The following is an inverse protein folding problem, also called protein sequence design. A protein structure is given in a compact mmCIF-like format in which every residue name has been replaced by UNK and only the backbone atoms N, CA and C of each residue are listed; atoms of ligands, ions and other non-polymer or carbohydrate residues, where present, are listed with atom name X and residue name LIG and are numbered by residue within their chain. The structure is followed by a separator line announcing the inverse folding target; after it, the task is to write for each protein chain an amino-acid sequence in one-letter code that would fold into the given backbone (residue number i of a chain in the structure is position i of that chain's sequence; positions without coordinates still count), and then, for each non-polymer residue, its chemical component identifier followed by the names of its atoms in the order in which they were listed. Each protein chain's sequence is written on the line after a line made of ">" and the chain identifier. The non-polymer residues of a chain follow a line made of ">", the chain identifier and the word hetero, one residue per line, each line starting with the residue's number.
data_IF_354804596431
#
_entry.id   IF_354804596431
#
_cell.length_a   1.000
_cell.length_b   1.000
_cell.length_c   1.000
_cell.angle_alpha   90.00
_cell.angle_beta   90.00
_cell.angle_gamma   90.00
#
_symmetry.space_group_name_H-M   'P 1'
#
loop_
_entity.id
_entity.type
_entity.pdbx_description
1 polymer ?
#
# COMPACT_ATOMS: atom_id res chain seq x y z
N UNK A 1 27.25 -9.29 -7.64
CA UNK A 1 27.48 -10.84 -7.34
C UNK A 1 27.28 -10.77 -6.11
N UNK A 2 28.35 -10.15 -5.19
CA UNK A 2 28.40 -10.30 -3.72
C UNK A 2 27.25 -10.36 -2.72
N UNK A 3 26.35 -9.01 -3.16
CA UNK A 3 25.58 -8.45 -2.40
C UNK A 3 24.06 -9.31 -3.03
N UNK A 4 23.59 -9.84 -4.26
CA UNK A 4 23.19 -10.87 -4.93
C UNK A 4 23.02 -12.06 -3.87
N UNK A 5 23.81 -12.69 -3.45
CA UNK A 5 24.42 -13.42 -3.18
C UNK A 5 23.48 -13.41 -1.72
N UNK A 6 24.49 -12.23 -1.06
CA UNK A 6 23.85 -12.15 0.80
C UNK A 6 22.09 -11.79 0.78
N UNK A 7 21.89 -11.38 -0.31
CA UNK A 7 20.33 -10.77 -0.24
C UNK A 7 19.56 -12.36 -0.18
N UNK A 8 20.11 -13.72 -1.07
CA UNK A 8 19.36 -14.23 -1.47
C UNK A 8 19.93 -15.45 -0.08
N UNK A 9 20.39 -15.25 -0.01
CA UNK A 9 20.92 -16.27 1.53
C UNK A 9 20.30 -15.89 2.74
N UNK A 10 20.15 -14.54 2.76
CA UNK A 10 19.50 -13.52 3.86
C UNK A 10 17.54 -13.90 3.89
N UNK A 11 17.43 -14.05 2.41
CA UNK A 11 15.98 -14.26 2.82
C UNK A 11 15.46 -15.96 2.50
N UNK A 12 16.11 -16.38 2.41
CA UNK A 12 15.89 -18.19 3.02
C UNK A 12 16.32 -17.98 4.42
N UNK A 13 17.36 -17.37 4.58
CA UNK A 13 17.55 -17.78 6.55
C UNK A 13 16.16 -16.86 7.25
N UNK A 14 15.37 -15.79 6.51
CA UNK A 14 14.83 -15.10 7.17
C UNK A 14 13.35 -15.63 6.78
N UNK A 15 13.19 -16.39 5.77
CA UNK A 15 11.93 -17.22 5.93
C UNK A 15 11.76 -18.66 6.96
N UNK A 16 12.93 -18.83 7.01
CA UNK A 16 13.61 -20.14 8.83
C UNK A 16 12.94 -19.35 9.76
N UNK A 17 13.90 -18.25 10.21
CA UNK A 17 13.99 -17.48 11.26
C UNK A 17 12.10 -17.10 11.64
N UNK A 18 11.61 -16.52 10.79
CA UNK A 18 10.10 -15.94 11.15
C UNK A 18 9.28 -17.23 11.19
N UNK A 19 9.35 -18.35 10.59
CA UNK A 19 8.67 -19.75 11.11
C UNK A 19 9.04 -20.19 12.31
N UNK A 20 10.00 -20.09 13.11
CA UNK A 20 10.86 -20.66 13.62
C UNK A 20 10.05 -19.88 15.04
N UNK A 21 10.12 -18.97 14.55
CA UNK A 21 10.25 -17.53 15.80
C UNK A 21 11.55 -16.56 15.87
N UNK A 22 12.35 -17.49 15.69
CA UNK A 22 13.74 -17.11 15.82
C UNK A 22 14.48 -15.87 15.56
N UNK A 23 14.11 -14.67 15.85
CA UNK A 23 15.01 -13.44 15.30
C UNK A 23 16.95 -13.48 15.30
N UNK A 24 17.55 -14.37 16.55
CA UNK A 24 18.85 -14.28 16.49
C UNK A 24 19.51 -15.14 15.21
N UNK A 25 18.81 -16.09 14.48
CA UNK A 25 19.01 -16.58 13.70
C UNK A 25 19.14 -15.85 12.43
N UNK A 26 18.18 -14.74 12.14
CA UNK A 26 18.17 -13.83 11.08
C UNK A 26 19.37 -12.60 11.49
N UNK A 27 19.14 -12.45 12.52
CA UNK A 27 20.10 -11.09 13.21
C UNK A 27 21.77 -10.10 12.19
N UNK A 28 22.24 -12.00 12.23
CA UNK A 28 23.89 -11.22 11.53
C UNK A 28 23.83 -11.53 10.16
N UNK A 29 22.66 -11.71 9.30
CA UNK A 29 22.33 -11.20 8.25
C UNK A 29 22.42 -10.07 7.97
N UNK A 30 20.90 -9.88 8.49
CA UNK A 30 20.67 -8.18 8.74
C UNK A 30 22.14 -7.00 9.36
N UNK A 31 22.67 -7.14 10.17
CA UNK A 31 24.00 -6.66 10.38
C UNK A 31 24.91 -6.86 9.20
N UNK A 32 25.12 -7.78 8.59
CA UNK A 32 25.71 -7.72 7.04
C UNK A 32 25.00 -7.13 5.84
N UNK A 33 23.56 -6.93 5.97
CA UNK A 33 22.72 -6.29 5.41
C UNK A 33 23.27 -4.40 5.26
N UNK A 34 22.73 -4.25 6.79
CA UNK A 34 23.15 -2.77 6.84
C UNK A 34 24.36 -2.30 6.57
N UNK A 35 25.33 -3.15 6.80
CA UNK A 35 26.74 -2.83 6.76
C UNK A 35 26.70 -2.77 5.29
N UNK A 36 26.36 -3.45 4.23
CA UNK A 36 26.51 -3.32 2.55
C UNK A 36 25.53 -2.50 2.33
N UNK A 37 24.68 -1.92 2.48
CA UNK A 37 23.37 -0.47 2.37
C UNK A 37 24.19 0.75 2.54
N UNK A 38 24.70 0.91 3.77
CA UNK A 38 25.56 1.94 4.16
C UNK A 38 27.19 2.10 3.40
N UNK A 39 27.65 1.21 2.96
CA UNK A 39 28.50 1.04 2.03
C UNK A 39 28.13 1.37 0.64
N UNK A 40 26.64 0.95 0.06
CA UNK A 40 26.50 1.50 -1.55
C UNK A 40 25.95 3.17 -1.18
N UNK A 41 25.33 3.58 -0.20
CA UNK A 41 25.01 4.49 -0.03
C UNK A 41 26.54 6.03 -0.51
N UNK A 42 27.31 5.31 0.69
CA UNK A 42 28.82 5.92 0.53
C UNK A 42 29.60 6.28 -0.87
N UNK A 43 29.02 4.62 -1.42
CA UNK A 43 29.59 5.13 -3.22
C UNK A 43 28.79 5.63 -3.95
N UNK A 44 27.50 5.90 -3.71
CA UNK A 44 26.35 6.97 -4.48
C UNK A 44 26.51 7.75 -4.44
N UNK A 45 26.58 8.12 -3.31
CA UNK A 45 26.62 9.59 -2.73
C UNK A 45 27.42 10.12 -1.42
N UNK A 46 28.71 10.60 -1.25
CA UNK A 46 29.37 10.86 -0.10
C UNK A 46 28.93 11.59 0.95
N UNK A 47 28.47 12.09 0.53
CA UNK A 47 28.19 13.90 0.62
C UNK A 47 26.71 14.13 1.61
N UNK A 48 26.33 13.16 1.20
CA UNK A 48 25.05 13.05 1.94
C UNK A 48 24.71 12.14 3.05
N UNK A 49 23.27 11.91 3.73
CA UNK A 49 23.33 11.14 5.11
C UNK A 49 23.47 10.18 4.37
N UNK A 50 23.60 8.54 4.54
CA UNK A 50 23.23 7.36 3.90
C UNK A 50 21.73 7.32 3.69
N UNK A 51 21.06 7.14 5.20
CA UNK A 51 19.93 6.97 4.71
C UNK A 51 18.62 7.86 3.61
N UNK A 52 19.24 9.18 3.53
CA UNK A 52 18.37 9.76 2.31
C UNK A 52 19.05 8.99 1.26
N UNK A 53 20.53 8.81 0.93
CA UNK A 53 20.72 8.06 0.03
C UNK A 53 19.59 7.01 -0.95
N UNK A 54 19.90 6.18 0.34
CA UNK A 54 18.73 4.87 0.68
C UNK A 54 17.03 5.08 -0.22
N UNK A 55 16.71 6.30 0.71
CA UNK A 55 15.17 6.81 0.40
C UNK A 55 14.86 7.15 -1.21
N UNK A 56 16.26 8.15 -2.01
CA UNK A 56 16.05 8.66 -3.44
C UNK A 56 15.95 7.83 -4.04
N UNK A 57 16.82 6.41 -3.83
CA UNK A 57 16.75 5.41 -4.51
C UNK A 57 15.43 4.48 -4.99
N UNK A 58 14.44 4.67 -4.20
CA UNK A 58 13.34 4.63 -4.51
C UNK A 58 12.38 5.67 -4.57
N UNK A 59 12.48 7.06 -3.85
CA UNK A 59 11.69 8.18 -4.48
C UNK A 59 12.57 9.35 -5.19
N UNK A 60 13.19 10.11 -6.14
CA UNK A 60 13.74 10.76 -6.21
C UNK A 60 13.51 11.98 -5.11
N UNK A 61 14.51 12.62 -5.01
CA UNK A 61 14.69 13.99 -3.97
C UNK A 61 13.81 13.63 -2.52
N UNK A 62 13.64 12.50 -2.16
CA UNK A 62 12.90 11.92 -0.81
C UNK A 62 14.24 12.53 0.23
N UNK A 63 13.90 12.86 1.56
CA UNK A 63 15.15 12.85 2.70
C UNK A 63 14.42 12.67 3.62
N UNK A 64 15.17 12.13 4.65
CA UNK A 64 14.31 11.75 6.54
C UNK A 64 13.73 13.38 6.40
N UNK A 65 14.05 14.52 6.20
CA UNK A 65 13.41 15.68 6.75
C UNK A 65 12.21 15.96 6.63
N UNK A 66 11.69 15.28 5.10
CA UNK A 66 10.44 15.14 4.16
C UNK A 66 9.51 14.15 5.06
N UNK A 67 10.45 12.88 5.17
CA UNK A 67 9.23 12.31 5.53
C UNK A 67 9.33 12.30 7.21
N UNK A 68 10.38 12.83 7.94
CA UNK A 68 9.85 13.51 9.48
C UNK A 68 8.33 14.19 9.51
N UNK A 69 8.79 15.22 8.73
CA UNK A 69 7.69 16.15 8.58
C UNK A 69 6.28 15.65 8.42
N UNK A 70 6.00 14.53 7.10
CA UNK A 70 5.21 13.65 6.75
C UNK A 70 4.57 12.86 8.41
N UNK A 71 5.67 11.84 8.13
CA UNK A 71 5.07 11.43 9.75
C UNK A 71 4.40 11.82 10.72
N UNK A 72 5.22 13.11 10.90
CA UNK A 72 4.59 13.82 12.30
C UNK A 72 3.33 14.13 12.06
N UNK A 73 2.75 14.66 10.86
CA UNK A 73 1.64 14.94 10.54
C UNK A 73 0.98 14.12 10.22
N UNK A 74 1.20 12.86 9.82
CA UNK A 74 0.28 11.71 9.80
C UNK A 74 -0.65 11.08 11.11
N UNK A 75 0.96 11.05 12.09
CA UNK A 75 0.90 10.69 13.68
C UNK A 75 -0.50 11.55 14.17
N UNK A 76 0.00 13.23 14.08
CA UNK A 76 -0.71 13.84 15.06
C UNK A 76 -2.44 13.84 14.50
N UNK A 77 -2.68 13.36 13.01
CA UNK A 77 -3.84 13.45 12.33
C UNK A 77 -4.38 12.26 13.06
N UNK A 78 -4.06 10.94 13.01
CA UNK A 78 -4.38 10.06 12.85
C UNK A 78 -4.48 9.15 13.79
N UNK A 79 -3.49 9.31 15.22
CA UNK A 79 -3.71 8.39 16.38
C UNK A 79 -4.55 8.95 17.46
N UNK A 80 -5.25 10.51 17.55
CA UNK A 80 -6.09 10.88 18.34
C UNK A 80 -7.86 10.13 17.55
N UNK A 81 -7.60 10.17 16.34
CA UNK A 81 -8.62 9.75 15.74
C UNK A 81 -9.28 7.83 15.73
N UNK A 82 -8.22 7.18 16.24
CA UNK A 82 -7.75 6.15 16.28
C UNK A 82 -8.49 5.75 17.87
N UNK A 83 -8.16 6.52 18.42
CA UNK A 83 -8.44 6.75 20.40
C UNK A 83 -10.02 6.75 20.34
N UNK A 84 -10.47 7.93 19.27
CA UNK A 84 -11.87 8.09 19.72
C UNK A 84 -12.88 6.70 18.98
N UNK A 85 -12.47 6.53 18.08
CA UNK A 85 -12.98 5.13 17.20
C UNK A 85 -12.99 4.10 18.07
N UNK A 86 -11.83 3.64 19.25
CA UNK A 86 -11.74 2.34 19.99
C UNK A 86 -13.08 2.66 21.18
N UNK A 87 -13.49 3.98 20.87
CA UNK A 87 -14.39 4.30 21.99
C UNK A 87 -15.66 4.23 21.80
N UNK A 88 -16.21 3.95 20.71
CA UNK A 88 -16.82 3.62 19.67
C UNK A 88 -17.20 2.23 18.68
N UNK A 89 -16.42 1.63 19.11
CA UNK A 89 -16.21 0.38 18.34
C UNK A 89 -17.43 -0.96 18.07
N UNK A 90 -17.53 -0.75 17.19
CA UNK A 90 -18.91 -2.16 16.99
C UNK A 90 -18.00 -3.40 16.49
N UNK A 91 -18.49 -4.56 16.65
CA UNK A 91 -18.77 -5.61 15.91
C UNK A 91 -18.71 -5.97 14.21
N UNK A 92 -17.34 -6.82 13.93
CA UNK A 92 -17.93 -7.28 12.23
C UNK A 92 -19.18 -7.77 12.00
N UNK A 93 -19.19 -6.96 11.08
CA UNK A 93 -20.59 -7.48 10.23
C UNK A 93 -20.45 -9.09 9.75
N UNK A 94 -21.59 -10.26 10.25
CA UNK A 94 -21.50 -11.54 10.01
C UNK A 94 -21.30 -12.18 8.39
N UNK A 95 -20.96 -11.23 7.29
CA UNK A 95 -20.89 -11.66 6.20
C UNK A 95 -19.05 -12.00 6.14
N UNK A 96 -18.81 -10.97 6.99
CA UNK A 96 -17.24 -10.89 6.71
C UNK A 96 -16.46 -12.29 7.49
N UNK A 97 -17.46 -12.89 8.43
CA UNK A 97 -17.01 -13.93 9.04
C UNK A 97 -17.76 -15.46 7.99
N UNK A 98 -18.14 -15.52 7.19
CA UNK A 98 -18.43 -16.46 6.71
C UNK A 98 -18.08 -17.34 5.78
N UNK A 99 -17.80 -18.13 5.45
CA UNK A 99 -16.82 -18.82 4.15
C UNK A 99 -17.24 -18.70 2.53
N UNK A 100 -15.88 -18.40 1.88
CA UNK A 100 -16.65 -17.50 0.31
C UNK A 100 -15.63 -18.83 0.28
N UNK A 101 -16.10 -19.85 -1.10
CA UNK A 101 -15.41 -20.91 -1.84
C UNK A 101 -14.49 -20.24 -2.41
N UNK A 102 -13.39 -20.79 -3.00
CA UNK A 102 -11.99 -20.47 -3.66
C UNK A 102 -12.50 -19.97 -5.22
N UNK A 103 -13.06 -21.08 -5.94
CA UNK A 103 -13.85 -20.72 -7.43
C UNK A 103 -14.50 -19.83 -7.35
N UNK A 104 -15.06 -19.24 -6.42
CA UNK A 104 -16.22 -18.11 -6.36
C UNK A 104 -15.27 -16.82 -6.55
N UNK A 105 -14.16 -16.95 -5.20
CA UNK A 105 -13.54 -16.13 -5.82
C UNK A 105 -12.50 -15.65 -6.54
N UNK A 106 -11.99 -16.71 -7.93
CA UNK A 106 -11.56 -16.57 -8.61
C UNK A 106 -12.45 -15.59 -9.93
N UNK A 107 -14.23 -16.41 -9.72
CA UNK A 107 -15.11 -15.62 -11.05
C UNK A 107 -15.05 -14.05 -10.66
N UNK A 108 -15.19 -14.00 -9.02
CA UNK A 108 -15.27 -12.49 -8.67
C UNK A 108 -13.99 -11.72 -9.15
N UNK A 109 -12.73 -12.52 -8.80
CA UNK A 109 -11.46 -11.32 -9.18
C UNK A 109 -11.66 -11.16 -10.74
N UNK A 110 -12.24 -12.17 -11.68
CA UNK A 110 -11.89 -11.38 -13.06
C UNK A 110 -12.97 -10.55 -13.24
N UNK A 111 -14.12 -10.65 -12.70
CA UNK A 111 -15.32 -9.45 -12.53
C UNK A 111 -14.78 -8.46 -11.80
N UNK A 112 -14.36 -8.37 -11.20
CA UNK A 112 -13.48 -6.83 -10.53
C UNK A 112 -12.44 -6.23 -11.26
N UNK A 113 -11.45 -7.00 -12.26
CA UNK A 113 -10.98 -6.37 -13.67
C UNK A 113 -11.53 -5.99 -14.14
N UNK A 114 -13.28 -6.73 -14.82
CA UNK A 114 -13.70 -5.99 -15.94
C UNK A 114 -14.41 -4.44 -15.46
N UNK A 115 -14.37 -5.14 -13.59
CA UNK A 115 -15.50 -3.55 -13.20
C UNK A 115 -14.39 -2.50 -13.11
N UNK A 116 -13.07 -2.54 -12.87
CA UNK A 116 -11.94 -1.61 -13.06
C UNK A 116 -11.32 -1.25 -14.38
N UNK A 117 -12.27 -1.83 -15.40
CA UNK A 117 -12.21 -1.73 -16.83
C UNK A 117 -10.43 -2.47 -17.36
N UNK A 118 -10.15 -3.53 -17.15
CA UNK A 118 -8.62 -4.05 -17.56
C UNK A 118 -9.10 -4.78 -18.82
N UNK A 119 -8.39 -4.24 -19.55
CA UNK A 119 -8.28 -5.41 -20.91
C UNK A 119 -7.85 -6.67 -20.91
N UNK A 120 -8.77 -7.28 -20.70
CA UNK A 120 -7.79 -9.07 -20.66
C UNK A 120 -7.13 -9.42 -21.78
N UNK A 121 -7.02 -8.66 -23.06
CA UNK A 121 -5.95 -8.97 -23.92
C UNK A 121 -4.75 -8.13 -23.28
N UNK A 122 -4.53 -8.00 -22.17
CA UNK A 122 -3.41 -6.97 -21.75
C UNK A 122 -2.82 -7.18 -20.93
N UNK A 123 -3.60 -7.73 -19.68
CA UNK A 123 -3.55 -8.18 -18.35
C UNK A 123 -3.78 -9.36 -18.32
N UNK A 124 -2.85 -10.22 -17.79
CA UNK A 124 -3.07 -11.76 -16.85
C UNK A 124 -3.28 -11.48 -15.84
N UNK A 125 -3.84 -12.46 -15.31
CA UNK A 125 -4.93 -12.48 -13.02
C UNK A 125 -3.87 -14.13 -13.24
N UNK A 126 -3.12 -14.54 -12.36
CA UNK A 126 -2.35 -15.62 -11.57
C UNK A 126 -2.16 -15.32 -9.95
N UNK A 127 -2.00 -16.74 -9.51
CA UNK A 127 -2.37 -16.83 -8.05
C UNK A 127 -0.64 -16.70 -7.55
N UNK A 128 -0.38 -16.44 -5.74
CA UNK A 128 0.80 -16.57 -5.70
C UNK A 128 0.39 -16.62 -4.16
N UNK A 129 1.45 -16.20 -3.22
CA UNK A 129 1.20 -16.58 -1.87
C UNK A 129 1.41 -14.85 -1.44
N UNK A 130 2.27 -13.99 -2.06
CA UNK A 130 1.92 -12.41 -1.86
C UNK A 130 1.89 -12.01 -3.31
N UNK A 131 0.92 -11.44 -3.55
CA UNK A 131 0.28 -10.75 -4.42
C UNK A 131 1.34 -9.93 -5.13
N UNK A 132 1.53 -9.33 -6.68
CA UNK A 132 2.16 -8.53 -7.49
C UNK A 132 1.69 -8.43 -8.50
N UNK A 133 1.90 -7.42 -9.05
CA UNK A 133 1.90 -6.81 -10.68
C UNK A 133 3.34 -6.55 -11.32
N UNK A 134 3.25 -7.27 -12.17
CA UNK A 134 4.85 -7.11 -13.33
C UNK A 134 4.22 -6.92 -14.71
N UNK A 135 5.23 -5.40 -15.74
CA UNK A 135 5.11 -4.84 -16.50
C UNK A 135 6.14 -5.33 -17.21
N UNK A 136 5.99 -5.89 -18.29
CA UNK A 136 7.31 -5.72 -19.54
C UNK A 136 7.08 -4.45 -20.45
N UNK A 137 6.07 -4.17 -21.04
CA UNK A 137 5.54 -2.96 -21.43
C UNK A 137 3.95 -2.74 -21.63
N UNK A 138 3.36 -1.75 -21.75
CA UNK A 138 1.82 -0.90 -21.45
C UNK A 138 1.03 -2.12 -22.34
N UNK A 139 1.11 -3.42 -23.29
CA UNK A 139 0.61 -4.27 -23.45
C UNK A 139 0.26 -5.95 -22.71
N UNK A 140 1.84 -6.11 -22.28
CA UNK A 140 1.37 -7.20 -21.56
C UNK A 140 2.24 -7.02 -19.77
N UNK A 141 1.03 -7.13 -18.85
CA UNK A 141 1.29 -6.50 -17.61
C UNK A 141 0.64 -7.82 -16.92
N UNK A 142 0.70 -8.21 -15.97
CA UNK A 142 0.84 -9.62 -14.85
C UNK A 142 -0.02 -9.15 -13.87
N UNK A 143 -0.50 -9.28 -13.08
CA UNK A 143 -1.12 -9.23 -11.45
C UNK A 143 -1.01 -10.58 -11.28
N UNK A 144 -1.08 -10.92 -9.97
CA UNK A 144 -1.01 -11.91 -8.85
C UNK A 144 -2.88 -11.74 -7.70
N UNK A 145 -2.88 -12.38 -7.86
CA UNK A 145 -3.81 -12.55 -6.44
C UNK A 145 -3.61 -13.80 -5.20
N UNK A 146 -4.29 -13.83 -4.26
CA UNK A 146 -4.45 -14.62 -3.54
C UNK A 146 -5.88 -15.16 -2.81
N UNK A 147 -6.18 -16.40 -2.74
CA UNK A 147 -7.65 -16.72 -2.08
C UNK A 147 -7.23 -17.19 -0.73
N UNK A 148 -8.63 -16.98 0.40
CA UNK A 148 -8.55 -17.17 1.31
C UNK A 148 -10.05 -17.83 2.09
N UNK A 149 -10.69 -19.05 2.19
CA UNK A 149 -12.06 -19.05 2.33
C UNK A 149 -12.65 -18.35 3.65
N UNK A 150 -11.57 -17.34 4.19
CA UNK A 150 -12.26 -17.20 5.45
C UNK A 150 -12.21 -15.70 5.65
N UNK A 151 -11.45 -14.90 4.14
CA UNK A 151 -11.14 -13.52 4.27
C UNK A 151 -11.03 -13.45 2.76
N UNK A 152 -12.63 -13.25 2.23
CA UNK A 152 -12.64 -12.62 0.97
C UNK A 152 -12.38 -11.72 0.60
N UNK A 153 -12.26 -10.54 1.55
CA UNK A 153 -12.17 -8.96 1.42
C UNK A 153 -10.88 -9.09 0.81
N UNK A 154 -9.76 -10.10 1.42
CA UNK A 154 -8.50 -9.86 1.31
C UNK A 154 -8.00 -10.09 -0.04
N UNK A 155 -8.89 -10.83 -0.73
CA UNK A 155 -8.97 -10.66 -2.51
C UNK A 155 -9.09 -10.03 -3.30
N UNK A 156 -10.32 -9.31 -2.49
CA UNK A 156 -11.20 -8.51 -3.71
C UNK A 156 -9.91 -7.21 -3.71
N UNK A 157 -9.57 -6.56 -1.94
CA UNK A 157 -8.32 -5.90 -1.96
C UNK A 157 -7.10 -6.29 -2.45
N UNK A 158 -6.94 -7.26 -2.76
CA UNK A 158 -5.37 -7.66 -3.67
C UNK A 158 -5.76 -7.13 -4.75
N UNK A 159 -6.93 -7.32 -5.51
CA UNK A 159 -7.18 -7.41 -6.89
C UNK A 159 -7.26 -6.05 -7.41
N UNK A 160 -8.03 -5.27 -6.77
CA UNK A 160 -8.38 -3.76 -6.84
C UNK A 160 -7.04 -2.99 -6.54
N UNK A 161 -5.85 -3.40 -5.68
CA UNK A 161 -4.41 -2.92 -5.67
C UNK A 161 -3.65 -2.79 -6.64
N UNK A 162 -3.23 -4.70 -6.70
CA UNK A 162 -2.90 -4.86 -8.36
C UNK A 162 -3.50 -4.18 -9.79
N UNK A 163 -4.72 -4.15 -9.50
CA UNK A 163 -5.37 -3.91 -10.98
C UNK A 163 -4.87 -1.94 -10.88
N UNK A 164 -5.21 -1.18 -10.18
CA UNK A 164 -4.23 -0.03 -9.90
C UNK A 164 -3.12 0.16 -10.58
N UNK A 165 -2.12 -0.76 -9.81
CA UNK A 165 -0.73 -1.15 -10.48
C UNK A 165 -0.43 -1.17 -11.88
N UNK A 166 -1.67 -2.18 -12.31
CA UNK A 166 -1.70 -2.40 -13.86
C UNK A 166 -2.65 -1.82 -14.69
N UNK A 167 -3.56 -0.97 -14.29
CA UNK A 167 -3.89 0.12 -15.25
C UNK A 167 -2.63 1.29 -15.08
N UNK A 168 -1.93 1.76 -14.15
CA UNK A 168 -0.73 2.52 -14.44
C UNK A 168 -0.24 2.08 -15.25
N UNK A 169 0.72 0.89 -15.79
CA UNK A 169 1.53 0.43 -16.49
C UNK A 169 0.96 0.28 -17.69
N UNK A 170 -0.16 -0.19 -17.99
CA UNK A 170 -1.17 -0.37 -19.45
C UNK A 170 -1.17 1.27 -19.89
N UNK A 171 -1.26 2.28 -18.97
CA UNK A 171 -1.62 3.65 -19.96
C UNK A 171 -0.19 4.36 -20.10
N UNK A 172 0.66 4.05 -19.51
CA UNK A 172 2.12 4.84 -20.24
C UNK A 172 2.03 4.68 -21.75
N UNK A 173 2.58 6.15 -22.27
CA UNK A 173 2.51 6.47 -23.57
C UNK A 173 3.38 5.16 -24.61
N UNK A 174 2.76 5.34 -25.48
CA UNK A 174 3.49 3.61 -26.42
C UNK A 174 5.02 4.28 -26.29
N UNK A 175 5.40 5.66 -26.80
CA UNK A 175 6.62 5.69 -26.89
C UNK A 175 8.00 5.66 -25.75
N UNK A 176 7.11 5.16 -24.96
CA UNK A 176 8.08 4.71 -23.40
C UNK A 176 8.64 3.60 -23.69
N UNK A 177 7.46 2.66 -24.32
CA UNK A 177 7.79 1.50 -24.39
C UNK A 177 9.45 0.81 -24.67
N UNK A 178 10.32 0.04 -24.22
CA UNK A 178 11.40 -0.81 -24.43
C UNK A 178 12.24 0.26 -24.12
N UNK A 179 12.44 1.47 -23.43
CA UNK A 179 13.10 2.23 -23.07
C UNK A 179 13.18 2.16 -21.44
N UNK A 180 14.42 3.21 -20.85
CA UNK A 180 14.51 3.36 -19.41
C UNK A 180 13.60 4.09 -18.87
N UNK A 181 12.37 4.61 -19.34
CA UNK A 181 11.65 5.89 -19.03
C UNK A 181 10.17 4.91 -18.93
N UNK A 182 10.18 3.60 -19.34
CA UNK A 182 9.32 2.63 -19.22
C UNK A 182 8.61 2.35 -17.64
N UNK A 183 7.52 2.19 -16.76
CA UNK A 183 7.06 1.90 -15.70
C UNK A 183 6.78 3.24 -14.97
N UNK A 184 6.50 3.19 -13.59
CA UNK A 184 5.75 4.34 -13.16
C UNK A 184 7.15 5.71 -12.66
N UNK A 185 6.76 6.55 -12.53
CA UNK A 185 7.91 7.33 -12.12
C UNK A 185 8.64 7.32 -10.60
N UNK A 186 8.19 6.71 -9.79
CA UNK A 186 8.29 6.04 -8.55
C UNK A 186 8.05 5.25 -7.85
N UNK A 187 8.52 4.70 -6.74
CA UNK A 187 7.70 3.85 -5.73
C UNK A 187 6.54 4.27 -5.54
N UNK A 188 6.46 5.31 -4.52
CA UNK A 188 5.34 6.03 -4.07
C UNK A 188 4.63 6.38 -5.21
N UNK A 189 4.43 7.05 -6.41
CA UNK A 189 3.87 7.13 -7.88
C UNK A 189 2.88 6.24 -7.87
N UNK A 190 3.58 4.71 -8.19
CA UNK A 190 3.15 3.58 -8.69
C UNK A 190 2.06 2.80 -7.33
N UNK A 191 2.63 2.99 -6.03
CA UNK A 191 1.96 3.18 -4.75
C UNK A 191 0.28 4.03 -4.63
N UNK A 192 0.76 5.02 -5.28
CA UNK A 192 -0.81 6.27 -5.31
C UNK A 192 -1.56 5.23 -6.28
N UNK A 193 -1.38 5.04 -7.14
CA UNK A 193 -2.51 4.46 -8.43
C UNK A 193 -3.23 3.28 -7.72
N UNK A 194 -2.21 2.11 -7.14
CA UNK A 194 -3.15 1.01 -6.45
C UNK A 194 -3.56 1.65 -5.31
N UNK A 195 -3.54 2.10 -4.48
CA UNK A 195 -3.93 3.00 -3.72
C UNK A 195 -5.55 3.77 -3.72
N UNK A 196 -5.15 4.52 -4.81
CA UNK A 196 -6.13 4.77 -5.21
C UNK A 196 -7.44 4.03 -6.10
N UNK A 197 -7.46 3.18 -6.53
CA UNK A 197 -8.14 2.14 -7.17
C UNK A 197 -8.69 1.17 -5.62
N UNK A 198 -7.82 0.70 -4.62
CA UNK A 198 -7.58 0.12 -4.02
C UNK A 198 -9.10 1.16 -2.27
N UNK A 199 -8.54 1.71 -2.58
CA UNK A 199 -9.02 2.71 -0.99
C UNK A 199 -9.98 3.74 -1.30
N UNK A 200 -9.21 4.46 -2.26
CA UNK A 200 -10.01 5.88 -2.55
C UNK A 200 -11.45 5.59 -3.47
N UNK A 201 -11.23 4.60 -4.11
CA UNK A 201 -12.63 3.99 -5.51
C UNK A 201 -13.17 2.90 -4.24
N UNK A 202 -12.41 2.01 -4.38
CA UNK A 202 -12.82 0.52 -3.63
C UNK A 202 -13.70 0.50 -2.43
N UNK A 203 -13.50 1.55 -1.68
CA UNK A 203 -13.89 1.45 -0.30
C UNK A 203 -14.37 2.75 -0.33
N UNK A 204 -15.04 3.70 -1.19
CA UNK A 204 -15.96 4.93 -1.34
C UNK A 204 -17.26 4.49 -1.31
N UNK A 205 -18.36 5.18 -0.83
CA UNK A 205 -19.20 4.97 -0.23
C UNK A 205 -19.67 5.07 -1.89
N UNK A 206 -19.51 5.77 -3.12
CA UNK A 206 -20.48 5.49 -3.84
C UNK A 206 -19.71 4.12 -4.69
N UNK A 207 -18.67 3.48 -4.58
CA UNK A 207 -18.35 2.49 -4.96
C UNK A 207 -19.15 0.97 -4.11
N UNK A 208 -19.28 1.12 -3.08
CA UNK A 208 -20.21 0.16 -2.27
C UNK A 208 -21.12 -0.68 -2.95
N UNK A 209 -21.84 0.05 -3.42
CA UNK A 209 -23.63 -0.58 -4.14
C UNK A 209 -22.83 -1.44 -5.68
N UNK A 210 -22.19 -0.65 -6.32
CA UNK A 210 -21.59 -1.64 -7.48
C UNK A 210 -20.57 -2.92 -7.08
N UNK A 211 -19.53 -2.50 -6.01
CA UNK A 211 -18.62 -3.65 -5.85
C UNK A 211 -19.89 -4.53 -4.96
N UNK A 212 -20.84 -4.48 -4.07
CA UNK A 212 -21.64 -5.18 -3.56
C UNK A 212 -22.87 -5.85 -4.35
N UNK A 213 -22.97 -5.38 -5.64
CA UNK A 213 -23.59 -6.38 -6.66
C UNK A 213 -22.88 -7.32 -7.23
N UNK A 214 -21.76 -7.21 -7.94
CA UNK A 214 -20.26 -8.04 -8.31
C UNK A 214 -20.71 -8.94 -7.41
N UNK A 215 -20.18 -8.84 -6.21
CA UNK A 215 -19.94 -9.57 -4.48
C UNK A 215 -20.86 -10.86 -4.79
N UNK A 216 -22.21 -10.47 -4.73
CA UNK A 216 -23.61 -10.97 -4.90
C UNK A 216 -24.29 -11.87 -6.21
N UNK A 217 -23.72 -11.48 -7.08
CA UNK A 217 -23.91 -12.17 -8.18
C UNK A 217 -22.54 -12.98 -8.59
N UNK A 218 -21.46 -13.32 -7.65
CA UNK A 218 -20.74 -14.74 -7.32
C UNK A 218 -21.12 -15.44 -6.19
N UNK A 219 -21.61 -14.60 -4.82
CA UNK A 219 -21.81 -15.34 -3.79
C UNK A 219 -23.42 -14.91 -3.21
N UNK A 220 -24.15 -15.00 -3.63
CA UNK A 220 -25.57 -14.89 -3.63
C UNK A 220 -26.43 -15.41 -2.55
N UNK A 221 -25.45 -16.80 -2.06
CA UNK A 221 -26.12 -16.82 -0.77
C UNK A 221 -25.73 -16.33 0.53
N UNK A 222 -24.39 -16.03 0.33
CA UNK A 222 -23.16 -15.73 1.48
C UNK A 222 -23.79 -14.36 1.60
N UNK A 223 -24.26 -13.59 1.00
CA UNK A 223 -24.31 -11.96 0.66
C UNK A 223 -25.93 -11.85 0.63
N UNK A 224 -26.68 -12.78 0.95
CA UNK A 224 -28.40 -12.56 0.19
C UNK A 224 -28.84 -11.45 1.33
N UNK A 225 -28.43 -11.51 2.49
CA UNK A 225 -28.99 -10.03 3.43
C UNK A 225 -27.86 -9.40 3.45
N UNK A 226 -27.12 -9.08 3.43
CA UNK A 226 -26.43 -7.88 3.28
C UNK A 226 -26.62 -6.60 2.88
N UNK A 227 -27.20 -5.38 3.17
CA UNK A 227 -27.44 -4.36 3.25
C UNK A 227 -25.98 -3.55 2.42
N UNK A 228 -26.01 -2.71 1.08
CA UNK A 228 -25.18 -1.80 1.25
C UNK A 228 -25.12 -1.37 2.34
N UNK A 229 -25.50 -0.49 3.55
CA UNK A 229 -24.62 0.52 4.49
C UNK A 229 -23.66 -0.91 5.29
N UNK A 230 -24.44 -1.94 5.48
CA UNK A 230 -23.27 -2.93 6.15
C UNK A 230 -22.12 -3.19 5.46
N UNK A 231 -22.04 -3.57 4.30
CA UNK A 231 -21.25 -3.52 3.58
C UNK A 231 -20.13 -2.65 4.15
N UNK A 232 -20.44 -1.13 3.25
CA UNK A 232 -19.71 -0.31 3.58
C UNK A 232 -19.30 0.13 5.05
N UNK A 233 -19.92 -0.28 6.05
CA UNK A 233 -19.43 -0.25 7.36
C UNK A 233 -17.98 -1.14 7.77
N UNK A 234 -18.16 -2.42 6.86
CA UNK A 234 -17.27 -3.28 7.17
C UNK A 234 -15.98 -3.72 6.14
N UNK A 235 -16.56 -2.83 4.84
CA UNK A 235 -15.01 -2.70 3.93
C UNK A 235 -14.39 -1.20 4.65
N UNK A 236 -14.92 -0.75 5.43
CA UNK A 236 -13.73 0.29 5.94
C UNK A 236 -13.97 0.02 7.40
N UNK A 237 -13.82 -1.08 8.02
CA UNK A 237 -13.63 -1.48 9.76
C UNK A 237 -12.18 -1.03 9.46
N UNK A 238 -11.89 -0.50 10.88
CA UNK A 238 -10.75 0.14 11.19
C UNK A 238 -10.21 -0.01 12.74
N UNK A 239 -9.54 -1.28 13.37
CA UNK A 239 -9.14 -1.11 14.13
C UNK A 239 -7.41 -1.86 14.28
N UNK A 240 -6.83 -1.30 15.39
CA UNK A 240 -5.33 -1.45 14.83
C UNK A 240 -5.19 -3.22 14.93
N UNK A 241 -4.24 -3.68 13.73
CA UNK A 241 -4.05 -4.90 14.21
C UNK A 241 -2.07 -4.74 13.88
N UNK A 242 -1.74 -6.26 14.08
CA UNK A 242 -0.27 -6.95 14.11
C UNK A 242 0.32 -6.37 12.92
N UNK A 243 0.00 -7.27 11.69
CA UNK A 243 0.43 -7.16 10.31
C UNK A 243 -0.13 -6.14 9.14
N UNK A 244 1.06 -5.73 9.02
CA UNK A 244 0.92 -4.15 8.44
C UNK A 244 -0.02 -4.52 6.83
N UNK A 245 0.28 -5.80 6.15
CA UNK A 245 -0.25 -6.17 4.97
C UNK A 245 -1.88 -6.39 4.91
N UNK A 246 -2.08 -6.71 6.57
CA UNK A 246 -3.71 -6.77 6.91
C UNK A 246 -4.33 -5.60 6.96
N UNK A 247 -3.35 -4.52 7.61
CA UNK A 247 -3.73 -3.07 7.97
C UNK A 247 -4.97 -2.69 7.41
N UNK A 248 -6.08 -2.12 7.98
CA UNK A 248 -6.60 -0.82 7.63
C UNK A 248 -6.64 0.23 6.78
N UNK A 249 -7.15 1.36 6.22
CA UNK A 249 -6.74 2.36 5.36
C UNK A 249 -6.34 3.22 6.78
N UNK A 250 -6.92 3.60 7.48
CA UNK A 250 -6.78 4.52 8.68
C UNK A 250 -5.13 4.12 9.30
N UNK A 251 -4.98 3.11 9.64
CA UNK A 251 -4.30 2.30 10.43
C UNK A 251 -2.68 2.48 9.66
N UNK A 252 -3.22 2.23 8.37
CA UNK A 252 -1.66 1.39 7.47
C UNK A 252 -0.46 2.55 7.75
N UNK A 253 -0.73 3.88 7.12
CA UNK A 253 0.95 4.76 7.48
C UNK A 253 1.65 4.54 8.95
N UNK A 254 0.57 4.15 10.04
CA UNK A 254 1.57 4.09 10.83
C UNK A 254 2.24 2.62 11.25
N UNK A 255 1.95 1.47 10.54
CA UNK A 255 2.95 0.56 10.41
C UNK A 255 3.97 1.22 9.55
N UNK A 256 4.25 1.55 8.65
CA UNK A 256 5.22 2.16 7.84
C UNK A 256 5.88 3.06 9.00
N UNK A 257 5.37 4.05 9.50
CA UNK A 257 6.21 5.04 10.69
C UNK A 257 6.95 3.88 10.88
N UNK A 258 6.44 2.98 12.02
CA UNK A 258 7.68 2.22 12.74
C UNK A 258 8.93 1.64 11.73
N UNK A 259 8.52 1.05 10.66
CA UNK A 259 9.76 0.95 10.03
C UNK A 259 10.58 2.47 9.39
N UNK A 260 9.98 3.07 9.39
CA UNK A 260 10.89 3.98 8.97
C UNK A 260 11.39 4.47 9.60
N UNK A 261 11.31 4.89 11.06
CA UNK A 261 11.57 4.78 12.44
C UNK A 261 12.76 4.09 12.69
N UNK A 262 12.95 2.73 12.14
CA UNK A 262 13.80 1.65 12.66
C UNK A 262 14.58 2.08 11.90
N UNK A 263 14.39 1.79 10.33
CA UNK A 263 15.60 1.98 9.47
C UNK A 263 16.51 2.89 9.28
N UNK A 264 15.95 4.56 9.79
CA UNK A 264 16.31 5.47 9.94
C UNK A 264 17.73 5.33 10.76
N UNK A 265 17.50 4.83 12.08
CA UNK A 265 18.13 4.85 13.30
C UNK A 265 19.10 3.75 13.19
N UNK A 266 18.93 2.32 12.65
CA UNK A 266 19.79 1.36 11.74
C UNK A 266 20.94 1.98 11.13
N UNK A 267 20.37 2.55 9.87
CA UNK A 267 21.10 3.22 9.36
C UNK A 267 22.12 4.20 9.48
N UNK A 268 21.41 4.86 10.02
CA UNK A 268 21.97 6.32 10.90
C UNK A 268 23.44 5.42 12.29
N UNK A 269 23.02 4.49 12.57
CA UNK A 269 23.82 3.66 13.28
C UNK A 269 23.53 4.17 14.98
N UNK A 270 22.87 4.62 15.53
CA UNK A 270 22.12 4.51 16.72
C UNK A 270 21.31 3.78 17.26
N UNK A 271 21.55 2.70 16.59
CA UNK A 271 20.52 1.30 17.13
C UNK A 271 21.15 0.34 16.34
N UNK A 272 21.47 -0.22 17.70
CA UNK A 272 22.15 -2.06 16.88
C UNK A 272 20.56 -3.01 16.28
N UNK A 273 21.50 -4.28 15.95
CA UNK A 273 19.90 -5.17 15.22
C UNK A 273 19.24 -5.44 16.95
N UNK A 274 20.90 -6.15 17.30
CA UNK A 274 19.91 -6.41 18.62
C UNK A 274 18.88 -5.87 19.48
N UNK A 275 18.39 -4.85 19.65
CA UNK A 275 17.24 -3.85 20.25
C UNK A 275 16.04 -4.01 18.90
N UNK A 276 16.09 -4.21 17.80
CA UNK A 276 15.10 -4.16 17.18
C UNK A 276 13.73 -4.72 17.83
N UNK A 277 14.07 -5.86 17.94
CA UNK A 277 12.19 -6.55 18.39
C UNK A 277 11.84 -5.89 19.43
N UNK A 278 12.65 -5.53 20.59
CA UNK A 278 12.22 -4.09 21.46
C UNK A 278 11.95 -2.95 21.41
N UNK A 279 12.38 -1.99 20.14
CA UNK A 279 12.18 -0.91 19.89
C UNK A 279 10.91 -1.41 19.23
N UNK A 280 10.73 -2.03 18.25
CA UNK A 280 9.51 -2.18 17.45
C UNK A 280 8.63 -2.26 18.56
N UNK A 281 8.48 -3.28 18.92
CA UNK A 281 7.48 -3.33 20.31
C UNK A 281 7.51 -2.11 20.67
N UNK A 282 7.93 -1.52 21.14
CA UNK A 282 7.53 -0.08 21.99
C UNK A 282 6.80 1.14 20.97
N UNK A 283 7.45 1.04 19.77
CA UNK A 283 6.80 1.98 18.53
C UNK A 283 5.60 1.20 18.14
N UNK A 284 4.95 0.22 18.17
CA UNK A 284 3.69 -0.39 18.16
C UNK A 284 2.78 -0.28 19.34
N UNK A 285 3.34 -0.32 20.03
CA UNK A 285 2.08 0.35 21.37
C UNK A 285 2.14 1.53 21.47
N UNK A 286 3.21 2.84 21.04
CA UNK A 286 3.24 4.14 20.99
C UNK A 286 2.21 4.15 19.89
N UNK A 287 1.99 3.52 18.71
CA UNK A 287 1.57 4.13 17.90
C UNK A 287 0.23 3.60 17.30
N UNK A 288 0.18 2.33 18.03
CA UNK A 288 -1.16 1.34 17.50
C UNK A 288 -2.01 1.36 18.91
N UNK A 289 -1.20 1.19 19.45
CA UNK A 289 -1.74 1.12 21.14
C UNK A 289 -1.68 -0.65 21.53
N UNK A 290 -0.77 -1.10 20.39
CA UNK A 290 -0.64 -3.07 20.70
C UNK A 290 0.41 -3.52 20.73
N UNK A 291 0.79 -4.71 21.46
CA UNK A 291 2.26 -4.86 21.11
C UNK A 291 1.98 -6.32 20.94
N UNK A 292 3.28 -6.38 19.96
CA UNK A 292 3.44 -8.11 19.36
C UNK A 292 4.18 -9.21 20.67
N UNK A 293 3.25 -10.22 20.16
CA UNK A 293 4.05 -11.08 21.08
C UNK A 293 5.24 -12.08 20.77
N UNK A 294 5.14 -12.11 19.28
CA UNK A 294 6.34 -12.60 18.97
C UNK A 294 7.23 -12.15 17.81
N UNK A 295 8.60 -12.32 17.23
CA UNK A 295 9.02 -12.02 16.37
C UNK A 295 8.23 -11.56 15.10
N UNK A 296 7.71 -13.02 14.69
CA UNK A 296 7.18 -13.50 13.86
C UNK A 296 5.75 -12.03 13.32
N UNK A 297 4.94 -11.62 14.56
CA UNK A 297 4.10 -10.68 14.30
C UNK A 297 4.60 -10.06 14.52
N UNK A 298 5.66 -9.68 14.86
CA UNK A 298 6.69 -8.13 15.13
C UNK A 298 7.58 -8.07 13.47
N UNK A 299 8.82 -7.67 14.33
CA UNK A 299 9.85 -7.28 13.21
C UNK A 299 10.59 -8.25 12.31
N UNK A 300 9.71 -9.35 12.26
CA UNK A 300 10.01 -10.89 11.04
C UNK A 300 9.08 -10.57 10.20
N UNK A 301 7.67 -9.97 10.27
CA UNK A 301 6.93 -9.96 9.57
C UNK A 301 6.94 -9.71 7.83
N UNK A 302 8.10 -8.72 7.66
CA UNK A 302 8.45 -7.86 6.22
C UNK A 302 9.27 -8.80 5.82
N UNK A 303 9.25 -9.38 4.18
CA UNK A 303 10.70 -9.32 3.48
C UNK A 303 11.77 -8.44 2.98
N UNK A 304 11.12 -7.26 3.42
CA UNK A 304 11.95 -6.11 2.44
C UNK A 304 13.47 -5.89 3.24
N UNK A 305 13.90 -6.27 4.41
CA UNK A 305 14.92 -6.28 4.62
C UNK A 305 15.77 -7.59 4.54
N UNK A 306 15.41 -8.93 3.98
CA UNK A 306 15.99 -9.43 3.88
C UNK A 306 16.37 -9.43 2.25
N UNK A 307 15.72 -8.82 1.60
CA UNK A 307 15.99 -8.32 0.21
C UNK A 307 16.86 -7.25 -0.03
N UNK A 308 17.17 -6.31 1.54
CA UNK A 308 17.72 -4.99 1.23
C UNK A 308 17.44 -3.82 0.97
N UNK A 309 16.09 -4.08 1.31
CA UNK A 309 15.20 -3.16 0.86
C UNK A 309 15.01 -1.73 1.95
N UNK A 310 15.93 -1.04 1.88
CA UNK A 310 16.00 -0.25 3.05
C UNK A 310 15.70 1.61 2.20
N UNK A 311 14.66 2.02 3.08
CA UNK A 311 14.25 3.35 2.69
C UNK A 311 12.57 3.24 1.63
N UNK A 312 12.45 1.77 1.60
CA UNK A 312 11.75 1.45 0.46
C UNK A 312 9.84 2.08 1.50
N UNK A 313 10.19 1.40 2.40
CA UNK A 313 8.82 1.78 3.57
C UNK A 313 8.05 2.89 3.35
N UNK A 314 8.77 4.20 3.39
CA UNK A 314 8.29 5.32 3.17
C UNK A 314 7.05 5.44 1.97
N UNK A 315 7.54 4.65 0.88
CA UNK A 315 6.54 5.09 -0.64
C UNK A 315 5.72 4.59 -0.29
N UNK A 316 5.42 3.73 0.39
CA UNK A 316 3.63 2.67 0.96
C UNK A 316 2.58 3.86 1.34
N UNK A 317 3.29 4.63 2.61
CA UNK A 317 2.91 5.93 2.81
C UNK A 317 1.96 7.13 1.95
N UNK A 318 3.61 7.58 1.51
CA UNK A 318 3.50 8.87 0.53
C UNK A 318 2.19 8.08 -0.75
N UNK A 319 2.53 7.06 -1.31
CA UNK A 319 1.61 6.84 -2.02
C UNK A 319 -0.09 6.91 -1.56
N UNK A 320 -0.46 6.58 -0.50
CA UNK A 320 -1.75 6.93 0.00
C UNK A 320 -1.66 8.26 0.02
N UNK A 321 -1.09 9.29 0.47
CA UNK A 321 -0.86 10.69 0.40
C UNK A 321 -1.11 11.37 -0.92
N UNK A 322 -0.38 11.19 -1.85
CA UNK A 322 -0.40 11.66 -3.34
C UNK A 322 -2.25 10.87 -3.58
N UNK A 323 -2.14 10.21 -3.55
CA UNK A 323 -3.60 9.67 -3.98
C UNK A 323 -5.00 10.53 -3.57
N UNK A 324 -4.80 10.66 -2.15
CA UNK A 324 -5.53 11.51 -1.28
C UNK A 324 -5.20 13.20 -1.85
N UNK A 325 -4.60 13.29 -2.33
CA UNK A 325 -4.20 15.21 -3.03
C UNK A 325 -4.82 14.84 -4.10
N UNK A 326 -4.63 13.86 -5.26
CA UNK A 326 -4.83 13.59 -6.47
C UNK A 326 -6.25 13.64 -6.63
N UNK A 327 -7.31 12.79 -5.81
CA UNK A 327 -8.68 12.84 -5.83
C UNK A 327 -9.27 14.33 -5.27
N UNK A 328 -8.54 15.27 -4.65
CA UNK A 328 -9.34 16.47 -4.74
C UNK A 328 -8.92 17.21 -5.96
N UNK A 329 -7.89 16.89 -6.86
CA UNK A 329 -7.83 18.05 -7.81
C UNK A 329 -8.93 16.92 -8.81
N UNK A 330 -8.82 15.91 -8.90
CA UNK A 330 -9.85 15.34 -10.00
C UNK A 330 -11.62 15.82 -9.33
N UNK A 331 -11.80 16.03 -8.22
CA UNK A 331 -13.15 16.62 -7.96
C UNK A 331 -13.72 17.80 -8.44
N UNK A 332 -12.22 18.86 -8.12
CA UNK A 332 -12.56 20.06 -8.45
C UNK A 332 -12.39 19.94 -10.07
N UNK A 333 -12.04 19.39 -11.31
CA UNK A 333 -12.43 18.96 -12.59
C UNK A 333 -13.40 18.29 -13.13
N UNK A 334 -13.99 17.32 -12.45
CA UNK A 334 -15.02 16.55 -12.77
C UNK A 334 -15.99 16.30 -11.18
N UNK A 335 -16.73 17.35 -11.25
CA UNK A 335 -17.55 17.32 -10.46
C UNK A 335 -18.84 16.35 -10.14
N UNK A 336 -18.88 15.60 -11.20
CA UNK A 336 -19.56 14.32 -11.46
C UNK A 336 -18.96 13.39 -11.16
N UNK A 337 -17.40 13.10 -10.77
CA UNK A 337 -17.01 11.84 -11.06
C UNK A 337 -17.33 10.71 -10.12
N UNK A 338 -18.13 11.30 -8.98
CA UNK A 338 -18.36 9.95 -7.91
C UNK A 338 -19.98 9.68 -7.98
N UNK A 339 -20.91 10.28 -8.91
CA UNK A 339 -22.16 10.23 -9.70
C UNK A 339 -22.30 9.00 -10.80
N UNK A 340 -20.50 8.75 -11.26
CA UNK A 340 -20.13 8.02 -12.51
C UNK A 340 -20.13 6.93 -11.62
N UNK A 341 -18.81 7.00 -10.68
CA UNK A 341 -18.37 5.97 -9.42
C UNK A 341 -19.66 5.26 -8.51
N UNK A 342 -20.62 5.98 -8.55
CA UNK A 342 -21.94 4.97 -7.87
C UNK A 342 -22.87 4.27 -9.21
N UNK A 343 -23.03 4.18 -10.41
CA UNK A 343 -23.05 3.33 -11.52
C UNK A 343 -22.26 2.52 -11.51
N UNK A 344 -20.97 2.20 -11.08
CA UNK A 344 -20.07 1.60 -11.26
C UNK A 344 -19.28 1.86 -12.83
N UNK A 345 -19.17 3.04 -12.91
CA UNK A 345 -18.67 3.23 -14.20
C UNK A 345 -16.85 4.14 -13.63
N UNK A 346 -16.46 3.71 -13.85
CA UNK A 346 -14.76 4.18 -13.14
C UNK A 346 -14.35 4.96 -14.51
N UNK A 347 -14.40 4.80 -15.90
CA UNK A 347 -13.91 5.21 -16.79
C UNK A 347 -13.42 6.75 -16.98
N UNK A 348 -14.39 7.37 -15.94
CA UNK A 348 -13.57 8.80 -16.04
C UNK A 348 -12.64 8.90 -14.66
N UNK A 349 -12.76 8.56 -13.65
CA UNK A 349 -11.00 8.21 -12.91
C UNK A 349 -10.07 8.00 -13.70
N UNK A 350 -10.00 6.78 -14.60
CA UNK A 350 -9.09 6.04 -15.57
C UNK A 350 -8.38 7.26 -16.16
N UNK A 351 -9.64 8.04 -17.45
CA UNK A 351 -9.17 8.66 -18.00
C UNK A 351 -8.75 9.84 -17.52
N UNK A 352 -8.90 10.56 -16.38
CA UNK A 352 -7.95 11.70 -15.62
C UNK A 352 -6.50 10.85 -15.23
N UNK A 353 -6.80 9.89 -14.57
CA UNK A 353 -5.20 9.64 -14.24
C UNK A 353 -3.99 9.80 -15.02
N UNK A 354 -4.92 8.54 -16.19
CA UNK A 354 -4.23 8.42 -17.25
C UNK A 354 -3.34 10.25 -18.06
N UNK A 355 -4.09 10.93 -17.78
CA UNK A 355 -4.15 12.58 -19.12
C UNK A 355 -3.21 12.91 -18.12
N UNK A 356 -3.08 12.68 -16.56
CA UNK A 356 -2.25 13.25 -15.71
C UNK A 356 -0.94 13.25 -15.18
N UNK A 357 -0.85 11.61 -14.99
CA UNK A 357 -0.07 10.26 -14.40
C UNK A 357 0.39 10.03 -15.28
N UNK A 358 -0.30 8.78 -15.77
CA UNK A 358 -0.10 7.56 -16.34
C UNK A 358 0.93 7.98 -17.73
N UNK A 359 -0.12 8.50 -18.64
CA UNK A 359 0.78 9.13 -19.59
C UNK A 359 2.41 9.21 -20.12
N UNK A 360 2.66 9.34 -18.68
CA UNK A 360 4.13 10.20 -18.14
C UNK A 360 5.07 9.16 -18.04
N UNK A 361 5.05 8.17 -18.01
CA UNK A 361 5.77 7.10 -17.41
C UNK A 361 6.87 7.41 -16.06
N UNK A 362 7.95 7.56 -16.18
CA UNK A 362 9.43 8.07 -15.40
C UNK A 362 10.03 9.13 -16.38
N UNK A 363 8.88 9.83 -16.58
CA UNK A 363 9.29 11.22 -17.51
C UNK A 363 9.83 12.30 -16.78
N UNK A 364 9.16 12.62 -15.72
CA UNK A 364 9.21 13.29 -14.46
C UNK A 364 9.82 12.66 -12.94
N UNK A 365 10.40 13.62 -12.40
CA UNK A 365 10.51 13.36 -10.81
C UNK A 365 9.49 13.15 -10.33
N UNK A 366 9.31 12.33 -9.26
CA UNK A 366 7.79 12.11 -8.79
C UNK A 366 7.16 13.43 -7.84
N UNK A 367 8.08 14.19 -7.48
CA UNK A 367 7.38 15.31 -6.91
C UNK A 367 6.96 16.40 -8.13
N UNK A 368 8.11 16.50 -8.76
CA UNK A 368 7.99 17.86 -9.87
C UNK A 368 6.60 16.99 -11.10
N UNK A 369 6.17 15.82 -11.06
CA UNK A 369 4.80 15.40 -11.78
C UNK A 369 3.65 15.47 -10.64
N UNK A 370 3.86 15.12 -9.51
CA UNK A 370 2.93 15.77 -8.33
C UNK A 370 2.60 17.07 -8.51
N UNK A 371 3.36 17.97 -8.35
CA UNK A 371 3.53 19.49 -8.41
C UNK A 371 2.49 19.86 -9.52
N UNK A 372 3.09 19.19 -10.77
CA UNK A 372 2.43 19.85 -12.25
C UNK A 372 0.66 19.71 -12.29
N UNK A 373 0.39 18.55 -11.47
CA UNK A 373 -0.94 17.81 -11.35
C UNK A 373 -1.75 18.57 -10.29
N UNK A 374 -1.23 18.20 -9.08
CA UNK A 374 -1.97 18.94 -7.60
C UNK A 374 -1.53 19.99 -7.27
N UNK A 375 -0.72 20.69 -7.68
CA UNK A 375 0.23 22.06 -6.79
C UNK A 375 1.09 21.17 -5.62
N UNK A 376 1.92 21.76 -5.10
CA UNK A 376 3.36 21.52 -3.96
C UNK A 376 2.43 20.62 -2.61
N UNK A 377 2.98 19.37 -2.34
CA UNK A 377 2.79 18.09 -1.85
C UNK A 377 2.55 18.76 -0.24
N UNK A 378 1.29 18.45 0.32
CA UNK A 378 0.79 18.97 1.32
C UNK A 378 -0.21 17.84 2.28
N UNK A 379 0.87 16.82 3.27
CA UNK A 379 0.23 15.90 3.48
C UNK A 379 -0.80 16.05 4.91
N UNK A 380 -1.68 17.39 4.93
CA UNK A 380 -2.49 17.87 5.43
C UNK A 380 -3.72 17.01 5.11
N UNK A 381 -4.27 17.54 3.39
CA UNK A 381 -5.00 16.43 2.43
C UNK A 381 -5.53 15.19 3.24
N UNK A 382 -4.41 14.13 3.57
CA UNK A 382 -4.63 13.22 3.58
C UNK A 382 -5.04 12.71 5.07
N UNK A 383 -4.67 13.59 5.87
CA UNK A 383 -5.19 13.41 7.45
C UNK A 383 -6.74 13.85 7.37
N UNK A 384 -6.83 15.10 6.10
CA UNK A 384 -8.25 15.66 6.35
C UNK A 384 -9.23 14.55 5.71
N UNK A 385 -8.29 13.92 4.63
CA UNK A 385 -9.31 13.08 3.94
C UNK A 385 -10.05 11.57 4.85
N UNK A 386 -8.79 11.06 5.48
CA UNK A 386 -9.38 10.04 6.60
C UNK A 386 -9.83 10.78 8.22
N UNK A 387 -9.49 11.56 8.71
CA UNK A 387 -10.50 12.18 9.43
C UNK A 387 -12.25 12.40 8.88
N UNK A 388 -12.55 12.67 7.83
CA UNK A 388 -13.71 13.49 7.25
C UNK A 388 -14.61 11.86 7.19
N UNK A 389 -13.37 10.87 6.26
CA UNK A 389 -14.23 9.26 5.99
C UNK A 389 -14.59 8.85 7.21
N UNK A 390 -13.65 8.69 8.48
CA UNK A 390 -13.92 7.84 9.29
C UNK A 390 -14.68 8.76 10.60
N UNK A 391 -14.44 10.26 10.83
CA UNK A 391 -15.48 10.85 11.28
C UNK A 391 -16.70 10.06 11.06
N UNK A 392 -17.09 10.16 10.17
CA UNK A 392 -18.75 10.42 9.40
C UNK A 392 -19.01 8.99 9.71
N UNK A 393 -18.28 7.84 9.38
CA UNK A 393 -18.19 6.49 8.98
C UNK A 393 -19.05 5.56 11.30
N UNK A 394 -18.10 6.75 11.69
CA UNK A 394 -18.11 6.22 13.18
C UNK A 394 -18.98 7.33 13.97
N UNK A 395 -19.42 8.57 13.21
CA UNK A 395 -20.37 9.42 13.56
C UNK A 395 -19.52 9.69 14.75
N UNK A 396 -18.36 10.66 15.22
CA UNK A 396 -17.15 10.98 16.58
C UNK A 396 -16.65 12.88 15.50
#
# INVERSE_FOLDING_TARGET
>A
MQYSMLTSEASNVWIKAKNDNDFALFAPYLEKLIAANRRMAALWNPEDEPYNVLLDSFEEGLTMAACDAFFSTVRKGIVPLIEKIKQVQRPHEEFALRSYPLDGQEKLAHALMELEGIDPKRCVLGTTEHPFTSGFNNRDVRITTHYHEKSFLSSIYSVLHEGGHAIYEMNGDDCFNYTCLYGGASMSIHESQSRFYENIIGRSRAFSAPLLKACKEVFPEQLADVTDEQFYREINYAEPSLIRTEADELTYSLHVMVRYEIEKRLIGGELSVAEIPEVWNDLYEEYLGIRPQTNREGCLQDSHWSGGAFGYFPSYALGSAYGAQMVLKMEEQIPSVWESVAKGDISPVTAWLKEHIHRYSALYPPMELLERVCGPFDPSFYTDYLRTKYSQLYSI
#
